data_IF_104840911510
#
_entry.id   IF_104840911510
#
_cell.length_a   1.000
_cell.length_b   1.000
_cell.length_c   1.000
_cell.angle_alpha   90.00
_cell.angle_beta   90.00
_cell.angle_gamma   90.00
#
_symmetry.space_group_name_H-M   'P 1'
#
loop_
_entity.id
_entity.type
_entity.pdbx_description
1 polymer ?
#
# COMPACT_ATOMS: atom_id res chain seq x y z
N UNK A 1 -12.97 2.68 24.05
CA UNK A 1 -12.02 2.20 23.57
C UNK A 1 -12.00 1.87 21.87
N UNK A 2 -10.48 2.71 21.65
CA UNK A 2 -10.49 2.53 19.95
C UNK A 2 -9.88 1.13 19.75
N UNK A 3 -10.61 0.68 18.86
CA UNK A 3 -10.30 -0.59 17.91
C UNK A 3 -9.73 -0.37 16.56
N UNK A 4 -9.76 1.43 15.83
CA UNK A 4 -9.10 1.31 14.53
C UNK A 4 -7.70 1.12 14.58
N UNK A 5 -7.42 -0.28 13.74
CA UNK A 5 -5.64 -0.56 13.59
C UNK A 5 -4.89 0.45 13.26
N UNK A 6 -4.08 0.64 13.43
CA UNK A 6 -2.65 2.21 13.09
C UNK A 6 -1.69 1.11 12.50
N UNK A 7 -2.28 0.13 11.95
CA UNK A 7 -1.50 -1.49 10.50
C UNK A 7 -2.40 -1.93 10.27
N UNK A 8 -1.76 -2.08 8.94
CA UNK A 8 -2.63 -3.48 8.30
C UNK A 8 -1.53 -4.33 8.08
N UNK A 9 -2.03 -5.62 6.97
CA UNK A 9 -0.71 -6.43 6.76
C UNK A 9 -0.49 -5.75 5.18
N UNK A 10 0.49 -6.24 4.95
CA UNK A 10 1.16 -6.01 3.89
C UNK A 10 0.44 -6.82 2.99
N UNK A 11 -0.25 -8.32 3.36
CA UNK A 11 -0.73 -8.88 2.06
C UNK A 11 -1.75 -8.45 1.83
N UNK A 12 -2.80 -7.80 2.60
CA UNK A 12 -3.86 -7.24 2.37
C UNK A 12 -3.61 -5.96 1.69
N UNK A 13 -2.64 -5.27 1.45
CA UNK A 13 -2.83 -4.12 0.89
C UNK A 13 -1.96 -4.43 -0.74
N UNK A 14 -1.16 -5.50 -0.77
CA UNK A 14 -1.25 -5.95 -1.89
C UNK A 14 -2.36 -6.29 -2.73
N UNK A 15 -3.39 -7.19 -1.87
CA UNK A 15 -4.74 -7.64 -2.38
C UNK A 15 -4.83 -6.60 -2.98
N UNK A 16 -5.08 -5.36 -2.25
CA UNK A 16 -6.13 -3.96 -2.33
C UNK A 16 -5.36 -3.83 -3.85
N UNK A 17 -4.32 -3.35 -3.84
CA UNK A 17 -3.80 -2.36 -5.49
C UNK A 17 -3.59 -3.00 -5.89
N UNK A 18 -3.25 -4.45 -6.11
CA UNK A 18 -3.33 -5.55 -7.40
C UNK A 18 -4.73 -5.40 -8.13
N UNK A 19 -5.44 -5.57 -6.97
CA UNK A 19 -6.97 -5.60 -8.02
C UNK A 19 -7.57 -4.24 -8.72
N UNK A 20 -6.22 -3.17 -8.32
CA UNK A 20 -6.69 -2.13 -9.28
C UNK A 20 -5.78 -1.87 -10.16
N UNK A 21 -4.64 -2.77 -10.57
CA UNK A 21 -3.87 -2.45 -11.06
C UNK A 21 -2.21 -2.02 -11.33
N UNK A 22 -2.67 -1.97 -9.85
CA UNK A 22 -1.11 -1.61 -9.22
C UNK A 22 -0.06 -2.81 -9.56
N UNK A 23 0.98 -2.72 -9.80
CA UNK A 23 1.76 -3.85 -9.85
C UNK A 23 3.31 -3.71 -8.74
N UNK A 24 3.84 -4.48 -7.75
CA UNK A 24 5.01 -4.87 -7.25
C UNK A 24 6.39 -4.64 -8.03
N UNK A 25 7.11 -3.44 -8.26
CA UNK A 25 8.15 -3.63 -9.61
C UNK A 25 9.44 -3.95 -8.72
N UNK A 26 9.36 -3.68 -7.57
CA UNK A 26 11.11 -3.73 -6.83
C UNK A 26 10.69 -3.76 -5.47
N UNK A 27 11.25 -4.22 -4.74
CA UNK A 27 11.71 -4.16 -2.98
C UNK A 27 12.78 -4.02 -2.42
N UNK A 28 13.12 -2.99 -2.05
CA UNK A 28 15.07 -2.28 -1.17
C UNK A 28 14.41 -2.20 0.04
N UNK A 29 15.35 -2.88 0.56
CA UNK A 29 14.89 -3.17 1.94
C UNK A 29 13.43 -3.09 2.79
N UNK A 30 13.07 -2.01 3.44
CA UNK A 30 11.86 -2.44 3.88
C UNK A 30 10.97 -1.27 2.78
N UNK A 31 11.04 -1.02 1.48
CA UNK A 31 10.52 -0.01 0.62
C UNK A 31 10.31 -0.76 -0.64
N UNK A 32 8.77 -0.87 -0.26
CA UNK A 32 7.92 -1.85 -1.41
C UNK A 32 7.64 -0.58 -2.78
N UNK A 33 8.37 -0.63 -4.10
CA UNK A 33 7.73 -0.01 -4.97
C UNK A 33 6.86 -0.41 -5.95
N UNK A 34 5.65 0.32 -5.86
CA UNK A 34 4.71 -0.33 -6.62
C UNK A 34 4.96 0.79 -8.54
N UNK A 35 4.28 0.02 -9.20
CA UNK A 35 3.81 1.02 -10.27
C UNK A 35 2.58 1.15 -10.63
N UNK A 36 1.62 2.28 -10.79
CA UNK A 36 0.70 2.08 -10.65
C UNK A 36 0.07 2.31 -12.29
N UNK A 37 -1.13 2.32 -12.87
CA UNK A 37 -2.16 2.01 -14.08
C UNK A 37 -1.43 3.23 -14.88
N UNK A 38 -0.70 4.43 -14.63
CA UNK A 38 -1.03 5.41 -15.45
C UNK A 38 0.47 5.60 -15.24
N UNK A 39 1.59 4.14 -15.00
CA UNK A 39 2.55 4.71 -14.99
C UNK A 39 3.50 5.21 -14.23
N UNK A 40 2.85 5.78 -13.06
CA UNK A 40 3.83 6.51 -12.19
C UNK A 40 4.15 5.47 -10.58
N UNK A 41 4.98 5.85 -9.56
CA UNK A 41 5.05 5.22 -9.18
C UNK A 41 4.78 5.24 -7.76
N UNK A 42 4.76 4.38 -6.64
CA UNK A 42 4.45 4.69 -4.99
C UNK A 42 5.42 4.11 -4.15
N UNK A 43 6.18 4.27 -3.66
CA UNK A 43 7.04 3.11 -2.65
C UNK A 43 5.94 3.44 -0.74
N UNK A 44 6.52 2.36 -0.80
CA UNK A 44 5.92 2.08 0.38
C UNK A 44 6.48 1.32 1.35
N UNK A 45 6.60 2.09 2.86
CA UNK A 45 7.92 1.33 3.88
C UNK A 45 6.88 -0.03 4.49
N UNK A 46 7.44 -1.28 4.21
CA UNK A 46 6.75 -2.09 5.28
C UNK A 46 7.31 -2.52 6.07
N UNK A 47 7.21 -3.22 7.35
CA UNK A 47 8.24 -3.42 8.67
C UNK A 47 7.15 -4.37 8.97
N UNK A 48 8.04 -5.95 9.27
CA UNK A 48 7.65 -6.84 9.90
C UNK A 48 6.00 -7.40 9.08
N UNK A 49 5.88 -7.32 7.82
CA UNK A 49 4.67 -7.55 7.01
C UNK A 49 3.62 -6.63 7.21
N UNK A 50 3.92 -5.44 7.99
CA UNK A 50 2.90 -4.20 7.89
C UNK A 50 3.34 -2.95 7.34
N UNK A 51 2.13 -2.39 7.12
CA UNK A 51 1.85 -0.90 6.44
C UNK A 51 1.24 -0.43 7.76
N UNK A 52 1.83 1.10 7.66
CA UNK A 52 0.57 1.98 8.63
C UNK A 52 -0.35 2.20 7.81
N UNK A 53 -1.42 2.30 8.39
CA UNK A 53 -2.68 2.87 7.92
C UNK A 53 -2.68 3.94 6.88
N UNK A 54 -1.80 5.06 7.48
CA UNK A 54 -1.89 6.13 6.98
C UNK A 54 -1.48 5.69 5.13
N UNK A 55 -0.77 4.96 5.19
CA UNK A 55 -0.59 5.01 3.69
C UNK A 55 -1.92 3.94 2.79
N UNK A 56 -2.49 3.28 3.63
CA UNK A 56 -3.64 2.80 2.91
C UNK A 56 -4.57 3.45 2.72
N UNK A 57 -4.72 4.60 3.87
CA UNK A 57 -5.81 5.74 3.69
C UNK A 57 -5.12 6.83 2.13
N UNK A 58 -4.10 6.69 2.10
CA UNK A 58 -4.00 7.69 0.95
C UNK A 58 -3.97 7.09 -0.63
N UNK A 59 -3.71 5.63 -0.60
CA UNK A 59 -3.65 4.72 -1.58
C UNK A 59 -5.15 4.79 -1.77
N UNK A 60 -5.96 4.47 -1.10
CA UNK A 60 -7.63 5.13 -1.23
C UNK A 60 -7.98 6.26 -1.60
N UNK A 61 -7.23 7.44 -1.57
CA UNK A 61 -8.24 8.25 -2.27
C UNK A 61 -7.53 8.66 -3.63
N UNK A 62 -6.06 7.60 -3.67
CA UNK A 62 -5.48 7.87 -5.01
C UNK A 62 -6.59 7.05 -6.05
N UNK A 63 -6.54 5.66 -5.59
CA UNK A 63 -7.90 5.43 -6.67
C UNK A 63 -8.64 5.42 -6.07
N UNK A 64 -9.43 6.81 -5.84
CA UNK A 64 -11.14 7.37 -5.92
C UNK A 64 -11.89 6.53 -4.89
N UNK A 65 -11.29 5.71 -3.54
CA UNK A 65 -12.11 5.56 -2.49
C UNK A 65 -12.52 5.51 -1.55
N UNK A 66 -11.51 7.08 -1.41
CA UNK A 66 -11.10 7.62 0.14
C UNK A 66 -12.04 8.45 0.70
#
# INVERSE_FOLDING_TARGET
MSSVPSEIRFAALLRFVSERGWVLLRVRGSHHVFKKPDGSTYSIPVHHGKVKAFYFREIKKQVGEG
#
